data_IF_496767888122
#
_entry.id   IF_496767888122
#
_cell.length_a   1.000
_cell.length_b   1.000
_cell.length_c   1.000
_cell.angle_alpha   90.00
_cell.angle_beta   90.00
_cell.angle_gamma   90.00
#
_symmetry.space_group_name_H-M   'P 1'
#
loop_
_entity.id
_entity.type
_entity.pdbx_description
1 polymer ?
#
# COMPACT_ATOMS: atom_id res chain seq x y z
N UNK A 1 -61.46 20.20 -3.49
CA UNK A 1 -60.75 21.54 -2.98
C UNK A 1 -60.21 21.02 -2.22
N UNK A 2 -59.23 20.66 -1.88
CA UNK A 2 -58.55 20.86 -0.44
C UNK A 2 -56.72 21.30 -1.15
N UNK A 3 -56.49 22.57 -0.49
CA UNK A 3 -55.75 23.12 -0.71
C UNK A 3 -54.07 22.31 0.25
N UNK A 4 -53.24 21.36 -0.59
CA UNK A 4 -51.85 21.50 0.83
C UNK A 4 -51.17 22.59 0.59
N UNK A 5 -50.90 23.01 1.72
CA UNK A 5 -49.92 23.93 1.68
C UNK A 5 -48.25 23.10 1.94
N UNK A 6 -47.44 23.72 1.34
CA UNK A 6 -46.14 23.10 1.44
C UNK A 6 -45.57 23.96 2.46
N UNK A 7 -44.96 23.31 3.53
CA UNK A 7 -43.86 24.02 4.32
C UNK A 7 -42.87 23.57 4.07
N UNK A 8 -42.05 24.78 3.44
CA UNK A 8 -40.65 24.65 3.59
C UNK A 8 -39.72 25.74 4.15
N UNK A 9 -38.72 24.52 4.95
CA UNK A 9 -37.99 25.15 6.47
C UNK A 9 -36.58 25.69 5.45
N UNK A 10 -36.70 27.47 5.65
CA UNK A 10 -35.46 28.08 4.98
C UNK A 10 -34.36 28.18 5.55
N UNK A 11 -33.25 27.28 4.47
CA UNK A 11 -32.23 27.24 4.86
C UNK A 11 -31.66 28.84 5.01
N UNK A 12 -31.05 28.95 6.15
CA UNK A 12 -30.06 30.22 6.44
C UNK A 12 -28.99 29.95 5.96
N UNK A 13 -28.65 31.32 5.16
CA UNK A 13 -27.40 30.69 4.63
C UNK A 13 -26.28 31.31 5.49
N UNK A 14 -25.34 30.80 6.05
CA UNK A 14 -24.33 31.50 7.29
C UNK A 14 -23.58 32.03 5.81
N UNK A 15 -23.11 33.11 5.86
CA UNK A 15 -22.21 33.74 5.46
C UNK A 15 -21.06 33.95 6.51
N UNK A 16 -19.50 33.30 6.58
CA UNK A 16 -18.81 33.63 7.23
C UNK A 16 -17.97 34.35 6.06
N UNK A 17 -17.71 35.54 6.87
CA UNK A 17 -16.99 36.65 6.12
C UNK A 17 -15.58 36.89 6.24
N UNK A 18 -14.50 36.21 5.34
CA UNK A 18 -12.97 36.41 5.12
C UNK A 18 -12.87 37.47 6.16
N UNK A 19 -11.86 37.40 7.14
CA UNK A 19 -11.29 38.26 7.41
C UNK A 19 -10.00 37.92 7.36
N UNK A 20 -8.59 38.31 6.56
CA UNK A 20 -7.92 39.37 6.59
C UNK A 20 -6.56 39.31 7.33
N UNK A 21 -5.64 38.73 6.63
CA UNK A 21 -4.33 38.70 6.99
C UNK A 21 -3.84 39.10 5.64
N UNK A 22 -3.25 40.56 5.59
CA UNK A 22 -2.18 40.97 5.22
C UNK A 22 -1.02 41.26 5.88
N UNK A 23 -0.18 40.17 5.79
CA UNK A 23 0.80 40.12 6.10
C UNK A 23 1.75 41.29 5.06
N UNK A 24 2.11 42.46 4.96
CA UNK A 24 3.17 42.90 5.19
C UNK A 24 4.64 42.27 4.32
N UNK A 25 4.97 42.23 2.94
CA UNK A 25 6.19 42.00 2.80
C UNK A 25 7.27 43.46 2.71
N UNK A 26 8.29 43.00 3.77
CA UNK A 26 9.24 44.07 3.73
C UNK A 26 10.14 44.28 1.83
N UNK A 27 9.38 45.28 1.38
CA UNK A 27 10.59 46.02 0.14
C UNK A 27 11.81 46.13 0.50
N UNK A 28 13.08 45.71 0.14
CA UNK A 28 14.91 46.70 -0.05
C UNK A 28 15.32 45.55 0.54
N UNK A 29 15.66 45.35 -0.50
CA UNK A 29 17.64 45.95 -0.92
C UNK A 29 18.27 45.12 -2.14
N UNK A 30 18.02 46.28 -3.10
CA UNK A 30 18.89 46.36 -3.96
C UNK A 30 20.29 45.77 -3.81
N UNK A 31 21.43 44.99 -3.85
CA UNK A 31 22.64 44.63 -3.90
C UNK A 31 23.35 43.98 -4.86
N UNK A 32 24.40 44.92 -5.48
CA UNK A 32 25.34 44.78 -6.58
C UNK A 32 26.25 44.61 -6.48
N UNK A 33 27.25 43.47 -5.31
CA UNK A 33 27.96 42.71 -5.35
C UNK A 33 28.72 42.20 -6.54
N UNK A 34 29.94 43.02 -7.34
CA UNK A 34 30.00 42.11 -8.36
C UNK A 34 31.39 41.45 -8.18
N UNK A 35 30.96 40.06 -7.04
CA UNK A 35 32.75 39.08 -6.75
C UNK A 35 33.11 38.78 -7.72
N UNK A 36 34.62 38.48 -7.80
CA UNK A 36 35.12 38.00 -8.71
C UNK A 36 35.33 36.44 -8.70
N UNK A 37 35.52 35.41 -9.31
CA UNK A 37 35.51 33.83 -8.98
C UNK A 37 37.53 33.77 -8.54
N UNK A 38 37.73 33.48 -7.49
CA UNK A 38 38.58 33.05 -6.59
C UNK A 38 38.66 31.36 -6.75
N UNK A 39 39.70 31.25 -7.26
CA UNK A 39 39.91 29.88 -7.77
C UNK A 39 39.77 28.85 -6.36
N UNK A 40 39.21 28.24 -6.01
CA UNK A 40 39.73 26.71 -4.84
C UNK A 40 40.80 25.75 -5.52
N UNK A 41 41.64 26.14 -4.91
CA UNK A 41 42.79 24.62 -4.92
C UNK A 41 41.97 23.65 -4.36
N UNK A 42 42.43 22.82 -4.86
CA UNK A 42 41.91 20.85 -4.52
C UNK A 42 43.22 21.06 -3.43
N UNK A 43 43.16 21.00 -2.31
CA UNK A 43 43.85 20.01 -1.38
C UNK A 43 43.05 18.65 -0.59
N UNK A 44 43.52 17.59 -0.97
CA UNK A 44 43.10 16.43 -0.91
C UNK A 44 43.39 16.37 0.47
N UNK A 45 42.62 15.88 1.27
CA UNK A 45 43.05 15.43 2.68
C UNK A 45 42.55 14.55 2.93
N UNK A 46 43.48 13.31 2.78
CA UNK A 46 43.48 12.05 3.26
C UNK A 46 42.96 11.87 4.66
N UNK A 47 41.61 11.49 4.94
CA UNK A 47 41.53 11.26 6.37
C UNK A 47 41.80 9.47 6.45
N UNK A 48 42.58 8.96 7.32
CA UNK A 48 43.30 8.25 8.03
C UNK A 48 42.00 7.38 8.97
N UNK A 49 41.57 6.47 8.19
CA UNK A 49 40.74 5.77 9.36
C UNK A 49 40.93 5.57 10.46
N UNK A 50 39.71 5.80 11.59
CA UNK A 50 39.69 5.38 12.67
C UNK A 50 38.91 3.68 12.99
N UNK A 51 39.72 2.87 12.75
CA UNK A 51 39.65 1.19 13.34
C UNK A 51 38.87 1.70 14.46
N UNK A 52 37.81 1.76 14.28
CA UNK A 52 36.65 1.26 15.82
C UNK A 52 37.03 -0.02 16.12
N UNK A 53 37.53 -0.36 17.08
CA UNK A 53 37.66 -1.69 17.57
C UNK A 53 36.36 -2.09 18.51
N UNK A 54 35.49 -3.16 17.56
CA UNK A 54 34.60 -3.72 18.14
C UNK A 54 34.77 -4.47 19.48
N UNK A 55 34.95 -4.01 20.51
CA UNK A 55 34.75 -4.90 22.17
C UNK A 55 33.71 -5.93 21.76
N UNK A 56 33.86 -7.15 21.80
CA UNK A 56 33.71 -8.22 22.36
C UNK A 56 33.18 -8.43 23.60
N UNK A 57 31.90 -8.87 23.64
CA UNK A 57 31.46 -9.24 25.49
C UNK A 57 30.24 -8.53 25.94
N UNK A 58 29.05 -8.64 25.85
CA UNK A 58 27.90 -8.96 26.77
C UNK A 58 27.16 -10.29 26.69
N UNK A 59 27.59 -10.76 27.38
CA UNK A 59 26.90 -12.17 27.90
C UNK A 59 25.17 -12.15 27.85
N UNK A 60 24.57 -12.11 27.88
CA UNK A 60 22.77 -12.04 28.42
C UNK A 60 22.73 -13.20 29.58
N UNK A 61 22.26 -12.24 30.80
CA UNK A 61 21.73 -13.16 31.87
C UNK A 61 20.76 -14.49 31.35
N UNK A 62 20.51 -15.68 31.86
CA UNK A 62 20.09 -16.55 31.53
C UNK A 62 18.13 -16.27 31.50
N UNK A 63 17.79 -16.78 30.95
CA UNK A 63 15.92 -16.54 31.29
C UNK A 63 15.78 -18.15 31.32
N UNK A 64 15.74 -18.38 32.80
CA UNK A 64 15.79 -19.51 33.02
C UNK A 64 13.72 -19.44 32.68
N UNK A 65 13.37 -20.16 31.87
CA UNK A 65 12.10 -20.54 31.68
C UNK A 65 11.40 -21.16 32.68
N UNK A 66 10.13 -21.23 33.03
CA UNK A 66 9.87 -21.85 34.37
C UNK A 66 8.78 -23.43 33.42
N UNK A 67 9.36 -24.35 34.68
CA UNK A 67 8.97 -25.72 33.61
C UNK A 67 6.87 -25.95 33.45
N UNK A 68 7.39 -25.92 31.98
CA UNK A 68 5.59 -25.89 32.01
C UNK A 68 4.79 -27.05 31.94
N UNK A 69 4.05 -26.95 32.95
CA UNK A 69 3.31 -28.25 32.63
C UNK A 69 3.05 -29.14 31.90
N UNK A 70 3.43 -30.81 31.65
CA UNK A 70 2.99 -31.28 30.60
C UNK A 70 1.96 -30.83 30.28
N UNK A 71 1.03 -30.62 28.74
CA UNK A 71 -0.07 -30.74 28.15
C UNK A 71 -0.61 -32.64 28.44
N UNK A 72 -1.77 -33.01 28.95
CA UNK A 72 -2.12 -34.24 29.28
C UNK A 72 -2.18 -34.71 26.91
N UNK A 73 -1.82 -35.53 26.42
CA UNK A 73 -1.66 -36.03 25.49
C UNK A 73 -2.86 -36.14 24.62
N UNK A 74 -2.26 -35.37 23.19
CA UNK A 74 -3.70 -35.91 22.28
C UNK A 74 -3.10 -37.36 22.04
N UNK A 75 -3.89 -38.39 21.89
CA UNK A 75 -3.51 -39.84 21.34
C UNK A 75 -3.77 -39.46 19.87
N UNK A 76 -2.74 -39.46 19.03
CA UNK A 76 -2.61 -39.44 17.63
C UNK A 76 -3.17 -40.88 17.30
N UNK A 77 -4.64 -40.92 16.50
CA UNK A 77 -4.89 -42.14 16.07
C UNK A 77 -3.76 -42.38 15.43
N UNK A 78 -3.04 -43.47 15.02
CA UNK A 78 -1.96 -44.21 14.00
C UNK A 78 -3.02 -44.74 12.56
N UNK A 79 -3.46 -43.40 11.73
CA UNK A 79 -3.68 -43.54 10.49
C UNK A 79 -3.25 -45.01 10.07
N UNK A 80 -4.04 -46.12 9.08
CA UNK A 80 -3.32 -47.22 8.73
C UNK A 80 -2.24 -47.40 7.64
N UNK A 81 -1.07 -47.42 8.12
CA UNK A 81 -0.01 -47.69 6.97
C UNK A 81 -0.55 -48.81 6.16
N UNK A 82 -0.98 -48.37 4.86
CA UNK A 82 -1.14 -49.12 3.97
C UNK A 82 0.26 -49.88 3.17
N UNK A 83 0.35 -50.99 3.83
CA UNK A 83 1.97 -51.75 3.51
C UNK A 83 1.75 -52.08 2.09
N UNK A 84 3.16 -51.84 1.12
CA UNK A 84 3.48 -51.98 -0.05
C UNK A 84 4.07 -50.52 -0.60
N UNK A 85 4.02 -49.54 -0.04
CA UNK A 85 4.60 -48.56 -1.22
C UNK A 85 5.98 -48.51 -1.11
N UNK A 86 6.72 -49.08 -2.81
CA UNK A 86 8.42 -48.45 -2.59
C UNK A 86 8.16 -47.10 -2.81
N UNK A 87 9.70 -47.06 -2.08
CA UNK A 87 9.89 -45.21 -2.49
C UNK A 87 10.16 -45.18 -4.14
N UNK A 88 9.36 -44.34 -4.66
CA UNK A 88 9.52 -43.88 -6.04
C UNK A 88 10.27 -42.87 -6.34
N UNK A 89 11.17 -42.97 -7.13
CA UNK A 89 12.40 -41.93 -7.09
C UNK A 89 11.71 -40.38 -7.75
N UNK A 90 12.12 -39.23 -7.37
CA UNK A 90 11.43 -37.90 -7.67
C UNK A 90 11.52 -37.67 -9.44
N UNK A 91 12.52 -38.73 -9.90
CA UNK A 91 12.78 -38.27 -11.57
C UNK A 91 11.86 -39.03 -11.94
N UNK A 92 11.30 -40.55 -11.32
CA UNK A 92 10.62 -41.40 -12.04
C UNK A 92 8.75 -41.05 -11.66
N UNK A 93 8.48 -40.41 -10.52
CA UNK A 93 7.58 -39.34 -10.69
C UNK A 93 7.25 -38.26 -11.32
N UNK A 94 8.29 -38.12 -11.96
CA UNK A 94 7.61 -36.77 -13.42
C UNK A 94 7.65 -37.30 -14.37
N UNK A 95 8.29 -38.35 -14.56
CA UNK A 95 7.91 -39.43 -15.64
C UNK A 95 6.73 -39.76 -16.03
N UNK A 96 6.04 -40.24 -14.99
CA UNK A 96 4.47 -40.57 -15.36
C UNK A 96 3.43 -39.49 -15.73
N UNK A 97 3.33 -39.20 -17.11
CA UNK A 97 2.14 -38.24 -18.05
C UNK A 97 1.16 -38.70 -16.45
N UNK A 98 0.45 -37.27 -16.24
CA UNK A 98 -0.42 -37.55 -15.21
C UNK A 98 -1.48 -38.35 -16.41
N UNK A 99 -2.36 -39.43 -15.14
CA UNK A 99 -3.51 -39.73 -15.72
C UNK A 99 -4.23 -39.40 -16.72
N UNK A 100 -4.35 -39.73 -17.81
CA UNK A 100 -5.76 -38.57 -18.72
C UNK A 100 -7.18 -39.04 -17.91
N UNK A 101 -7.60 -38.20 -17.26
CA UNK A 101 -8.80 -38.78 -16.04
C UNK A 101 -9.74 -38.50 -17.52
N UNK A 102 -10.04 -39.53 -18.19
CA UNK A 102 -10.75 -39.69 -19.24
C UNK A 102 -12.37 -39.50 -18.24
N UNK A 103 -12.84 -38.60 -18.18
CA UNK A 103 -13.85 -37.77 -17.77
C UNK A 103 -15.39 -39.14 -18.45
N UNK A 104 -15.21 -39.77 -17.28
CA UNK A 104 -16.73 -40.57 -17.84
C UNK A 104 -17.88 -40.00 -17.94
N UNK A 105 -18.54 -39.54 -18.89
CA UNK A 105 -19.85 -38.79 -19.21
C UNK A 105 -21.13 -39.12 -18.00
N UNK A 106 -20.77 -38.22 -17.38
CA UNK A 106 -21.62 -38.63 -16.24
C UNK A 106 -23.03 -39.11 -16.67
N UNK A 107 -23.95 -39.61 -16.42
CA UNK A 107 -25.27 -39.83 -16.56
C UNK A 107 -26.24 -38.48 -17.31
N UNK A 108 -27.29 -39.27 -17.93
CA UNK A 108 -28.83 -38.02 -18.82
C UNK A 108 -28.77 -37.32 -17.67
N UNK A 109 -28.96 -35.70 -17.93
CA UNK A 109 -29.30 -34.93 -17.04
C UNK A 109 -30.68 -35.12 -16.97
N UNK A 110 -31.29 -35.04 -16.00
CA UNK A 110 -32.61 -34.92 -15.40
C UNK A 110 -33.23 -33.55 -15.41
N UNK A 111 -34.34 -33.40 -16.47
CA UNK A 111 -35.13 -32.34 -16.91
C UNK A 111 -35.20 -31.53 -15.86
N UNK A 112 -34.82 -31.10 -15.12
CA UNK A 112 -34.81 -29.73 -14.28
C UNK A 112 -34.96 -28.26 -15.06
N UNK A 113 -36.60 -28.48 -15.37
CA UNK A 113 -37.07 -27.67 -15.58
C UNK A 113 -36.87 -25.72 -15.62
N UNK A 114 -36.60 -24.96 -16.50
CA UNK A 114 -37.31 -23.76 -16.88
C UNK A 114 -36.88 -22.92 -15.49
N UNK A 115 -35.52 -23.05 -14.99
CA UNK A 115 -35.05 -22.09 -14.37
C UNK A 115 -34.62 -20.85 -15.53
N UNK A 116 -35.35 -19.53 -15.87
CA UNK A 116 -34.74 -18.63 -17.00
C UNK A 116 -33.76 -17.83 -15.88
N UNK A 117 -32.13 -18.30 -15.63
CA UNK A 117 -31.35 -17.40 -15.28
C UNK A 117 -31.49 -16.09 -15.94
N UNK A 118 -32.38 -15.36 -15.45
CA UNK A 118 -32.28 -14.10 -16.06
C UNK A 118 -30.96 -12.80 -15.58
N UNK A 119 -29.95 -13.36 -16.40
CA UNK A 119 -28.73 -13.05 -16.27
C UNK A 119 -29.27 -11.53 -15.77
N UNK A 120 -28.56 -11.51 -14.61
CA UNK A 120 -28.59 -9.89 -13.93
C UNK A 120 -27.48 -8.91 -14.97
N UNK A 121 -28.65 -8.62 -15.31
CA UNK A 121 -28.36 -7.11 -16.19
C UNK A 121 -28.26 -6.24 -14.89
N UNK A 122 -26.85 -6.14 -14.23
CA UNK A 122 -26.48 -5.06 -13.48
C UNK A 122 -26.51 -3.91 -14.85
N UNK A 123 -27.63 -3.13 -14.13
CA UNK A 123 -27.96 -1.99 -14.97
C UNK A 123 -26.82 -1.44 -14.27
N UNK A 124 -25.79 -0.86 -14.94
CA UNK A 124 -24.41 -0.25 -14.73
C UNK A 124 -24.75 0.68 -14.58
N UNK A 125 -25.43 1.07 -13.55
CA UNK A 125 -25.78 2.57 -13.30
C UNK A 125 -24.48 3.13 -13.08
N UNK A 126 -23.90 4.45 -13.80
CA UNK A 126 -22.47 4.59 -13.73
C UNK A 126 -21.85 4.95 -12.34
N UNK A 127 -21.38 3.40 -12.00
CA UNK A 127 -20.92 3.84 -10.64
C UNK A 127 -19.72 4.71 -9.92
N UNK A 128 -19.20 5.24 -10.54
CA UNK A 128 -17.81 6.31 -10.68
C UNK A 128 -17.05 5.14 -11.58
N UNK A 129 -15.88 5.91 -10.91
CA UNK A 129 -14.84 5.17 -11.60
C UNK A 129 -13.65 5.83 -10.46
N UNK A 130 -12.24 4.59 -10.83
CA UNK A 130 -11.41 4.89 -9.70
C UNK A 130 -9.80 4.82 -10.42
N UNK A 131 -8.87 5.22 -9.84
CA UNK A 131 -7.65 4.91 -10.13
C UNK A 131 -6.97 4.32 -9.55
N UNK A 132 -6.51 3.12 -9.97
CA UNK A 132 -5.17 2.18 -9.59
C UNK A 132 -3.83 2.29 -9.92
N UNK A 133 -2.75 3.03 -9.24
CA UNK A 133 -1.69 3.00 -9.66
C UNK A 133 -0.56 2.35 -8.72
N UNK A 134 0.03 1.52 -9.69
CA UNK A 134 1.31 0.62 -9.13
C UNK A 134 2.34 1.13 -9.00
N UNK A 135 3.26 1.61 -7.90
CA UNK A 135 4.47 2.62 -8.20
C UNK A 135 5.43 1.52 -7.22
N UNK A 136 6.60 1.90 -7.67
CA UNK A 136 8.14 0.94 -7.59
C UNK A 136 8.41 2.14 -6.34
N UNK A 137 8.52 1.32 -5.54
CA UNK A 137 9.48 2.35 -4.55
C UNK A 137 10.94 2.12 -3.49
N UNK A 138 11.82 2.71 -3.59
CA UNK A 138 13.19 2.29 -3.19
C UNK A 138 13.63 2.54 -1.61
N UNK A 139 14.05 1.89 -0.91
CA UNK A 139 14.64 2.44 0.49
C UNK A 139 15.14 3.97 0.69
N UNK A 140 15.51 4.36 -0.63
CA UNK A 140 16.27 5.77 -0.60
C UNK A 140 15.40 7.00 -0.67
N UNK A 141 13.83 6.19 -1.15
CA UNK A 141 12.73 7.45 -1.74
C UNK A 141 12.54 7.71 -2.42
N UNK A 142 13.22 7.11 -3.71
CA UNK A 142 12.60 7.23 -5.33
C UNK A 142 11.57 6.62 -5.49
N UNK A 143 10.88 6.83 -6.58
CA UNK A 143 10.01 5.95 -6.66
C UNK A 143 9.52 6.12 -8.46
N UNK A 144 8.96 5.10 -8.61
CA UNK A 144 8.80 5.22 -10.18
C UNK A 144 6.96 4.85 -10.26
N UNK A 145 6.09 5.36 -11.34
CA UNK A 145 4.81 4.53 -11.89
C UNK A 145 5.58 3.21 -12.68
N UNK A 146 5.03 2.10 -11.86
CA UNK A 146 4.86 0.82 -13.11
C UNK A 146 3.69 1.01 -14.05
N UNK A 147 2.75 1.41 -13.42
CA UNK A 147 1.32 1.26 -13.96
C UNK A 147 0.25 2.03 -13.44
N UNK A 148 -0.69 2.69 -14.58
CA UNK A 148 -1.80 3.06 -14.02
C UNK A 148 -3.09 2.86 -14.78
N UNK A 149 -3.91 2.28 -14.06
CA UNK A 149 -5.33 1.27 -14.67
C UNK A 149 -7.01 2.52 -14.15
N UNK A 150 -7.19 2.80 -14.63
CA UNK A 150 -8.71 3.28 -14.48
C UNK A 150 -9.50 2.33 -14.46
N UNK A 151 -10.08 2.02 -13.46
CA UNK A 151 -11.57 0.79 -13.51
C UNK A 151 -12.96 1.34 -12.98
N UNK A 152 -13.71 0.72 -13.35
CA UNK A 152 -15.06 1.32 -13.56
C UNK A 152 -15.55 0.85 -11.81
N UNK A 153 -16.78 1.63 -10.80
CA UNK A 153 -16.73 1.00 -10.19
C UNK A 153 -16.21 2.15 -9.11
N UNK A 154 -17.02 1.75 -7.43
CA UNK A 154 -16.08 3.02 -6.35
C UNK A 154 -14.83 1.78 -5.83
N UNK A 155 -14.03 2.62 -5.28
CA UNK A 155 -13.25 1.92 -4.47
C UNK A 155 -13.05 1.86 -2.90
N UNK A 156 -13.35 1.04 -2.08
CA UNK A 156 -13.43 1.49 -0.57
C UNK A 156 -11.56 1.46 -0.22
N UNK A 157 -11.73 2.51 0.51
CA UNK A 157 -10.21 2.33 1.44
C UNK A 157 -10.58 1.50 2.55
N UNK A 158 -9.40 1.51 3.78
CA UNK A 158 -9.27 0.84 4.76
C UNK A 158 -9.26 2.13 5.39
N UNK A 159 -9.73 2.36 6.33
CA UNK A 159 -9.52 3.55 7.58
C UNK A 159 -8.70 2.81 8.91
N UNK A 160 -8.54 1.29 8.86
CA UNK A 160 -7.67 0.34 9.88
C UNK A 160 -5.82 1.36 9.35
N UNK A 161 -5.03 1.10 10.49
CA UNK A 161 -3.74 1.20 10.08
C UNK A 161 -3.27 -0.28 10.30
N UNK A 162 -2.12 -0.52 8.50
CA UNK A 162 -1.76 -1.66 8.98
C UNK A 162 -0.52 -1.99 8.92
N UNK A 163 0.14 -1.10 9.83
CA UNK A 163 1.59 -0.69 9.79
C UNK A 163 1.88 1.15 10.04
N UNK A 164 3.06 1.28 10.13
CA UNK A 164 3.68 2.77 10.72
C UNK A 164 3.68 3.34 8.95
N UNK A 165 3.16 2.58 7.75
CA UNK A 165 3.07 3.10 6.65
C UNK A 165 2.04 3.81 6.33
N UNK A 166 1.85 4.86 5.50
CA UNK A 166 0.61 5.13 4.78
C UNK A 166 0.68 5.76 3.65
N UNK A 167 0.12 5.82 2.82
CA UNK A 167 0.12 7.44 1.31
C UNK A 167 -1.19 7.92 1.97
N UNK A 168 -0.83 8.66 1.05
CA UNK A 168 -1.79 10.08 0.72
C UNK A 168 -2.00 10.37 -0.50
N UNK A 169 -2.78 10.91 -1.13
CA UNK A 169 -3.27 11.04 -2.15
C UNK A 169 -3.87 12.12 -2.77
N UNK A 170 -3.64 13.25 -3.37
CA UNK A 170 -3.94 15.05 -3.11
C UNK A 170 -4.17 15.17 -4.52
N UNK A 171 -5.45 16.24 -4.91
CA UNK A 171 -5.70 16.73 -6.03
C UNK A 171 -5.71 18.35 -5.80
N UNK A 172 -4.59 18.95 -6.29
CA UNK A 172 -3.91 19.76 -5.18
C UNK A 172 -4.08 20.05 -4.02
N UNK A 173 -4.57 20.85 -3.58
CA UNK A 173 -4.89 21.03 -1.82
C UNK A 173 -5.64 20.44 -1.56
N UNK A 174 -6.57 19.66 -1.96
CA UNK A 174 -7.22 18.28 -1.70
C UNK A 174 -7.07 17.23 -1.21
N UNK A 175 -6.97 16.48 0.00
CA UNK A 175 -6.56 14.86 0.00
C UNK A 175 -7.95 14.29 -0.38
N UNK A 176 -7.91 13.12 -1.47
CA UNK A 176 -9.19 12.17 -1.59
C UNK A 176 -9.09 11.19 -1.18
N UNK A 177 -7.35 10.49 -0.76
CA UNK A 177 -7.72 9.42 -0.09
C UNK A 177 -6.28 9.32 0.85
N UNK A 178 -6.32 8.69 1.91
CA UNK A 178 -5.58 7.80 2.87
C UNK A 178 -5.65 6.67 3.18
N UNK A 179 -4.59 5.93 3.15
CA UNK A 179 -4.60 4.26 3.46
C UNK A 179 -3.71 3.83 4.30
N UNK A 180 -3.86 3.04 5.26
CA UNK A 180 -3.06 2.69 6.15
C UNK A 180 -1.71 1.68 5.39
N UNK A 181 -0.36 1.13 5.38
CA UNK A 181 0.23 -0.03 4.73
C UNK A 181 0.74 -0.77 5.62
N UNK A 182 1.25 -2.14 5.39
CA UNK A 182 1.84 -3.36 6.39
C UNK A 182 3.13 -2.27 5.72
N UNK A 183 4.76 -2.84 6.53
CA UNK A 183 5.78 -2.47 5.94
C UNK A 183 6.11 -2.88 4.59
N UNK A 184 6.37 -2.07 3.45
CA UNK A 184 6.46 -2.06 2.29
C UNK A 184 7.58 -3.12 2.07
N UNK A 185 8.86 -2.54 2.83
CA UNK A 185 10.24 -2.97 2.62
C UNK A 185 10.22 -4.66 3.43
N UNK A 186 9.35 -5.04 4.43
CA UNK A 186 9.47 -6.46 4.79
C UNK A 186 9.00 -7.32 3.92
N UNK A 187 9.65 -8.55 3.75
CA UNK A 187 9.39 -9.50 2.68
C UNK A 187 8.64 -10.49 4.01
N UNK A 188 7.23 -11.38 4.24
CA UNK A 188 7.44 -12.22 4.69
C UNK A 188 7.21 -13.59 3.89
N UNK A 189 8.71 -14.22 3.92
CA UNK A 189 8.38 -15.67 3.58
C UNK A 189 7.38 -16.92 4.27
N UNK A 190 6.91 -16.93 3.96
CA UNK A 190 6.73 -18.64 4.55
C UNK A 190 7.65 -19.89 3.88
N UNK A 191 7.90 -20.63 5.09
CA UNK A 191 8.46 -21.43 4.94
C UNK A 191 7.57 -22.87 3.54
N UNK A 192 8.54 -23.18 2.57
CA UNK A 192 6.95 -23.34 1.75
C UNK A 192 7.11 -25.45 1.77
N UNK A 193 8.23 -25.57 2.66
CA UNK A 193 7.99 -27.07 3.37
C UNK A 193 7.54 -27.76 4.67
N UNK A 194 6.77 -28.21 4.57
CA UNK A 194 5.51 -28.93 5.81
C UNK A 194 6.56 -29.46 6.99
N UNK A 195 8.20 -29.86 6.51
CA UNK A 195 9.13 -30.59 7.88
C UNK A 195 10.06 -29.35 7.87
N UNK A 196 10.16 -28.12 7.92
CA UNK A 196 10.91 -27.28 8.51
C UNK A 196 10.38 -26.41 9.21
N UNK A 197 10.43 -27.04 10.60
CA UNK A 197 10.12 -26.06 12.00
C UNK A 197 10.68 -24.63 11.89
N UNK A 198 11.43 -23.89 10.22
CA UNK A 198 11.94 -23.07 10.60
C UNK A 198 11.06 -22.10 10.84
N UNK A 199 10.81 -20.91 11.67
CA UNK A 199 9.73 -20.05 11.92
C UNK A 199 9.71 -18.96 10.70
N UNK A 200 9.08 -17.94 10.88
CA UNK A 200 8.76 -16.76 10.07
C UNK A 200 10.47 -16.39 9.67
N UNK A 201 10.36 -16.04 8.27
CA UNK A 201 11.83 -15.58 7.91
C UNK A 201 11.25 -14.24 7.57
N UNK A 202 12.18 -12.97 7.78
CA UNK A 202 11.97 -11.70 7.81
C UNK A 202 13.24 -11.07 6.44
N UNK A 203 13.08 -10.50 5.80
CA UNK A 203 13.83 -10.15 4.76
C UNK A 203 13.61 -8.69 4.34
N UNK A 204 14.73 -7.61 4.77
CA UNK A 204 14.60 -6.35 4.56
C UNK A 204 15.10 -6.61 2.75
N UNK A 205 13.93 -5.87 1.97
CA UNK A 205 14.17 -5.38 0.14
C UNK A 205 14.17 -3.93 0.26
N UNK A 206 15.39 -3.94 -0.44
CA UNK A 206 15.43 -2.48 -1.12
C UNK A 206 14.35 -1.51 -2.08
N UNK A 207 13.84 -2.33 -2.48
CA UNK A 207 12.31 -1.78 -3.51
C UNK A 207 11.51 -2.55 -3.10
N UNK A 208 10.32 -2.14 -3.57
CA UNK A 208 9.02 -2.85 -3.42
C UNK A 208 7.81 -2.27 -4.29
N UNK A 209 6.90 -2.75 -4.35
CA UNK A 209 5.54 -1.95 -5.26
C UNK A 209 4.54 -1.94 -3.85
N UNK A 210 3.93 -0.95 -4.23
CA UNK A 210 2.62 -0.36 -3.84
C UNK A 210 1.84 0.13 -4.38
N UNK A 211 0.82 -0.45 -4.23
CA UNK A 211 -0.52 -0.14 -4.85
C UNK A 211 -1.48 1.19 -4.36
N UNK A 212 -1.34 2.16 -4.94
CA UNK A 212 -2.27 3.10 -4.72
C UNK A 212 -3.44 3.20 -5.64
N UNK A 213 -4.53 3.49 -4.32
CA UNK A 213 -6.04 3.64 -4.94
C UNK A 213 -6.43 4.62 -4.72
N UNK A 214 -7.09 5.50 -5.82
CA UNK A 214 -7.78 6.76 -5.79
C UNK A 214 -9.46 7.03 -6.30
N UNK A 215 -9.80 7.50 -5.45
CA UNK A 215 -11.49 7.34 -5.71
C UNK A 215 -11.85 7.97 -6.37
N UNK A 216 -12.53 8.14 -7.77
CA UNK A 216 -13.75 8.83 -8.69
C UNK A 216 -12.60 10.11 -9.43
N UNK A 217 -11.44 9.33 -9.16
CA UNK A 217 -10.56 9.96 -10.16
C UNK A 217 -10.52 9.39 -11.53
N UNK A 218 -10.51 9.93 -12.67
CA UNK A 218 -9.85 9.15 -14.18
C UNK A 218 -8.74 9.43 -14.60
N UNK A 219 -8.27 9.02 -15.57
CA UNK A 219 -6.79 8.88 -15.51
C UNK A 219 -6.58 10.24 -16.74
N UNK A 220 -7.41 10.77 -16.99
CA UNK A 220 -7.13 12.14 -17.90
C UNK A 220 -6.91 13.28 -16.69
N UNK A 221 -7.82 13.53 -15.07
CA UNK A 221 -7.60 14.19 -14.15
C UNK A 221 -6.18 13.87 -13.53
N UNK A 222 -5.90 12.89 -13.67
CA UNK A 222 -4.64 12.23 -12.60
C UNK A 222 -3.71 13.40 -13.70
N UNK A 223 -3.22 13.50 -14.84
CA UNK A 223 -2.40 13.83 -15.15
C UNK A 223 -2.21 15.24 -14.59
N UNK A 224 -3.05 16.00 -14.14
CA UNK A 224 -2.56 17.61 -14.18
C UNK A 224 -2.17 17.94 -12.60
N UNK A 225 -3.09 17.28 -11.72
CA UNK A 225 -3.38 17.64 -10.21
C UNK A 225 -3.06 16.37 -9.19
N UNK A 226 -2.79 15.60 -9.64
CA UNK A 226 -2.58 14.35 -8.80
C UNK A 226 -1.08 14.13 -8.19
N UNK A 227 -1.12 14.30 -7.13
CA UNK A 227 0.02 14.34 -6.17
C UNK A 227 -0.06 12.86 -5.36
N UNK A 228 1.08 12.04 -4.94
CA UNK A 228 1.09 11.09 -4.27
C UNK A 228 2.10 11.38 -3.13
N UNK A 229 1.90 11.18 -1.79
CA UNK A 229 3.14 10.73 -0.48
C UNK A 229 2.90 10.05 -0.27
N UNK A 230 3.89 8.91 0.56
CA UNK A 230 3.95 8.04 0.92
C UNK A 230 5.12 8.69 2.39
N UNK A 231 4.16 8.10 3.25
CA UNK A 231 4.74 8.48 4.86
C UNK A 231 5.12 7.05 5.46
N UNK A 232 6.14 7.50 7.03
CA UNK A 232 6.36 6.18 8.16
C UNK A 232 6.00 7.46 9.22
N UNK A 233 5.45 6.64 9.86
CA UNK A 233 4.64 7.07 11.19
C UNK A 233 6.45 7.23 12.23
N UNK A 234 5.88 8.41 13.14
CA UNK A 234 7.03 8.04 13.66
C UNK A 234 6.89 6.68 15.03
N UNK A 235 8.19 6.19 15.97
CA UNK A 235 7.90 5.34 16.16
C UNK A 235 7.23 5.64 17.73
N UNK A 236 6.12 4.48 18.14
CA UNK A 236 5.25 5.48 19.83
C UNK A 236 4.28 5.90 19.37
N UNK A 237 3.92 6.42 18.03
CA UNK A 237 2.92 6.94 17.97
C UNK A 237 1.58 6.00 17.54
N UNK A 238 0.32 6.30 17.98
CA UNK A 238 -0.75 5.54 17.72
C UNK A 238 -1.49 5.65 16.45
N UNK A 239 -1.21 4.54 15.60
CA UNK A 239 -1.81 3.89 14.26
C UNK A 239 -3.43 3.90 14.79
N UNK A 240 -4.15 5.27 15.09
CA UNK A 240 -5.71 5.44 14.94
C UNK A 240 -6.31 4.83 14.21
N UNK A 241 -7.90 5.25 13.70
CA UNK A 241 -8.41 5.62 12.63
C UNK A 241 -7.52 6.41 11.48
N UNK A 242 -7.30 6.26 10.17
CA UNK A 242 -6.64 7.01 10.04
C UNK A 242 -7.98 7.51 8.65
N UNK A 243 -7.94 8.80 9.10
CA UNK A 243 -8.93 9.83 8.21
C UNK A 243 -7.88 11.01 7.57
N UNK A 244 -8.35 12.05 6.18
CA UNK A 244 -7.75 13.33 5.81
C UNK A 244 -7.43 13.99 7.22
N UNK A 245 -8.42 14.39 8.39
CA UNK A 245 -8.43 15.18 9.58
C UNK A 245 -7.07 14.71 10.70
N UNK A 246 -7.01 13.21 10.74
CA UNK A 246 -6.22 12.81 11.29
C UNK A 246 -4.91 13.04 10.84
N UNK A 247 -4.56 12.80 9.47
CA UNK A 247 -3.74 12.91 8.98
C UNK A 247 -2.99 14.74 9.28
N UNK A 248 -3.93 15.63 9.36
CA UNK A 248 -3.53 16.65 8.91
C UNK A 248 -2.86 16.91 10.66
N UNK A 249 -3.69 16.55 11.75
CA UNK A 249 -3.35 16.63 13.12
C UNK A 249 -1.42 15.59 13.12
N UNK A 250 -0.99 14.67 12.43
CA UNK A 250 -0.24 13.95 12.40
C UNK A 250 1.08 14.84 12.06
N UNK A 251 0.45 15.29 10.77
CA UNK A 251 1.67 16.32 9.99
C UNK A 251 1.79 17.69 11.08
N UNK A 252 1.05 17.87 11.46
CA UNK A 252 0.85 19.54 12.44
C UNK A 252 1.96 18.84 13.76
N UNK A 253 1.65 17.73 14.43
CA UNK A 253 2.31 17.15 15.14
C UNK A 253 3.86 16.85 14.84
N UNK A 254 4.58 16.60 13.82
CA UNK A 254 5.65 16.29 13.17
C UNK A 254 5.60 14.80 13.35
N UNK A 255 4.50 13.80 13.47
CA UNK A 255 4.45 12.57 13.83
C UNK A 255 4.90 11.72 12.46
N UNK A 256 4.71 12.18 11.32
CA UNK A 256 5.08 11.35 10.02
C UNK A 256 6.43 12.36 9.10
N UNK A 257 7.38 11.11 8.71
CA UNK A 257 8.12 11.25 8.35
C UNK A 257 8.23 11.01 6.34
N UNK A 258 8.04 12.34 5.41
CA UNK A 258 7.87 12.04 3.98
C UNK A 258 8.77 11.11 3.51
N UNK A 259 8.43 9.73 2.81
CA UNK A 259 9.85 8.87 2.14
C UNK A 259 9.66 9.33 1.06
N UNK A 260 8.38 9.37 0.15
CA UNK A 260 8.42 9.72 -1.03
C UNK A 260 7.58 10.95 -1.70
N UNK A 261 7.69 11.82 -2.33
CA UNK A 261 6.45 12.51 -3.09
C UNK A 261 6.90 12.68 -4.59
N UNK A 262 5.75 11.75 -5.18
CA UNK A 262 5.54 12.09 -6.27
C UNK A 262 4.38 13.46 -6.82
N UNK A 263 5.27 14.49 -7.00
CA UNK A 263 4.37 15.08 -7.69
C UNK A 263 3.93 15.64 -9.43
N UNK A 264 2.08 15.86 -9.57
CA UNK A 264 1.67 15.79 -10.46
C UNK A 264 2.59 16.72 -12.00
N UNK A 265 3.57 16.76 -11.78
CA UNK A 265 4.12 17.44 -13.14
C UNK A 265 4.97 16.16 -13.36
N UNK A 266 5.52 15.37 -12.17
CA UNK A 266 6.57 13.97 -12.43
C UNK A 266 5.79 13.22 -12.99
N UNK A 267 4.69 12.66 -12.23
CA UNK A 267 3.47 11.75 -12.40
C UNK A 267 3.02 11.49 -14.06
N UNK A 268 2.47 13.12 -14.44
CA UNK A 268 1.52 13.41 -15.58
C UNK A 268 2.35 12.54 -16.67
N UNK A 269 3.43 13.00 -17.08
CA UNK A 269 4.00 12.42 -18.20
C UNK A 269 4.23 10.69 -18.20
N UNK A 270 4.10 9.99 -17.25
CA UNK A 270 4.48 8.42 -16.62
C UNK A 270 3.34 7.92 -17.15
N UNK A 271 1.87 9.12 -16.31
CA UNK A 271 0.61 8.42 -16.28
C UNK A 271 -0.13 8.26 -17.72
N UNK A 272 0.56 9.38 -18.73
CA UNK A 272 0.03 9.45 -19.68
C UNK A 272 1.03 8.51 -21.19
N UNK A 273 2.31 7.78 -20.33
CA UNK A 273 3.16 7.11 -21.33
C UNK A 273 2.02 5.41 -21.04
N UNK A 274 2.32 5.66 -19.16
CA UNK A 274 2.14 4.10 -18.59
C UNK A 274 0.24 3.55 -18.36
N UNK A 275 -0.31 4.72 -18.50
CA UNK A 275 -2.00 4.30 -18.81
C UNK A 275 -2.97 3.94 -19.50
N UNK A 276 -3.57 2.97 -18.74
CA UNK A 276 -4.70 1.96 -19.38
C UNK A 276 -6.05 2.06 -19.31
N UNK A 277 -6.82 2.61 -20.06
CA UNK A 277 -8.46 2.15 -19.43
C UNK A 277 -8.62 0.83 -19.49
N UNK A 278 -8.99 -0.15 -18.72
CA UNK A 278 -9.43 -1.24 -18.78
C UNK A 278 -11.01 -0.85 -19.45
N UNK A 279 -11.03 -1.73 -20.80
CA UNK A 279 -12.03 -1.71 -21.66
C UNK A 279 -12.93 -3.09 -21.23
N UNK A 280 -14.27 -2.75 -20.34
CA UNK A 280 -15.24 -3.41 -20.11
C UNK A 280 -15.96 -4.15 -21.23
#
# INVERSE_FOLDING_TARGET
>A
MTSKRSNTPGRKVLMMALAGALSSLPAMADNPHAGTPQGFQAEGRAQQGERISVTSGSRMPGSELPPGKARPGVEASPGALAAGGQAMSMEEALRQSPPVVRREPSAPATLARGGTQQGARQDAASQGSHLVLVLRVTTDGSAELVSATELAGKVALSPEPKGDFLYEVSDGARTLAVEGLPDPFEAHSYGGRADETSGHHFQAERETTVVVRVPGMSLRDAVEKLDVKLYRLNPGEPSGHLTPERLTELKQGQQLRTLVHLRADALGPQIRGKGIRAQQ
#
